data_IF_488635622463
#
_entry.id   IF_488635622463
#
_cell.length_a   1.000
_cell.length_b   1.000
_cell.length_c   1.000
_cell.angle_alpha   90.00
_cell.angle_beta   90.00
_cell.angle_gamma   90.00
#
_symmetry.space_group_name_H-M   'P 1'
#
loop_
_entity.id
_entity.type
_entity.pdbx_description
1 polymer ?
#
# COMPACT_ATOMS: atom_id res chain seq x y z
N UNK A 1 15.46 1.62 -12.45
CA UNK A 1 16.38 0.79 -12.30
C UNK A 1 16.70 1.28 -10.62
N UNK A 2 17.44 0.70 -10.04
CA UNK A 2 17.75 1.68 -8.65
C UNK A 2 18.51 2.28 -8.04
N UNK A 3 18.36 3.14 -9.04
CA UNK A 3 19.17 4.54 -9.33
C UNK A 3 18.45 5.85 -8.78
N UNK A 4 18.73 6.90 -8.56
CA UNK A 4 17.91 7.93 -7.76
C UNK A 4 17.30 8.25 -6.23
N UNK A 5 17.33 9.36 -6.14
CA UNK A 5 16.80 9.74 -4.84
C UNK A 5 15.12 9.73 -4.59
N UNK A 6 14.58 9.54 -3.21
CA UNK A 6 13.34 9.49 -3.17
C UNK A 6 12.46 11.08 -4.04
N UNK A 7 13.27 11.90 -4.36
CA UNK A 7 12.41 13.51 -5.24
C UNK A 7 12.75 12.70 -6.69
N UNK A 8 13.41 12.21 -7.18
CA UNK A 8 13.55 11.67 -8.48
C UNK A 8 12.26 10.86 -9.00
N UNK A 9 11.62 10.01 -8.28
CA UNK A 9 10.30 9.73 -8.36
C UNK A 9 9.54 10.31 -8.64
N UNK A 10 9.03 11.36 -8.38
CA UNK A 10 8.09 12.63 -8.73
C UNK A 10 7.76 12.37 -10.05
N UNK A 11 8.45 13.33 -10.85
CA UNK A 11 8.75 13.51 -12.19
C UNK A 11 8.79 12.16 -13.05
N UNK A 12 9.51 11.31 -12.23
CA UNK A 12 9.24 9.81 -13.17
C UNK A 12 7.82 9.09 -12.91
N UNK A 13 7.03 9.48 -12.33
CA UNK A 13 5.74 8.96 -12.06
C UNK A 13 4.83 9.74 -12.48
N UNK A 14 5.26 10.79 -12.48
CA UNK A 14 4.41 12.09 -13.25
C UNK A 14 3.98 11.54 -14.75
N UNK A 15 5.54 11.89 -15.93
CA UNK A 15 6.02 11.23 -16.96
C UNK A 15 5.21 10.12 -17.11
N UNK A 16 5.11 9.02 -16.08
CA UNK A 16 4.07 7.67 -16.43
C UNK A 16 2.98 7.92 -16.71
N UNK A 17 2.02 8.66 -15.52
CA UNK A 17 0.68 8.52 -15.84
C UNK A 17 0.06 9.37 -17.09
N UNK A 18 1.20 10.44 -17.38
CA UNK A 18 0.45 10.89 -18.68
C UNK A 18 0.63 10.42 -19.82
N UNK A 19 1.44 8.93 -19.98
CA UNK A 19 0.89 8.13 -21.03
C UNK A 19 0.30 7.57 -20.73
N UNK A 20 -0.10 6.99 -19.59
CA UNK A 20 -1.51 6.29 -19.18
C UNK A 20 -2.96 7.10 -19.31
N UNK A 21 -2.67 8.18 -19.51
CA UNK A 21 -3.66 9.14 -19.64
C UNK A 21 -3.94 9.43 -21.10
N UNK A 22 -2.60 9.22 -21.56
CA UNK A 22 -2.48 9.31 -23.46
C UNK A 22 -3.20 7.92 -23.50
N UNK A 23 -3.06 7.11 -23.06
CA UNK A 23 -3.73 5.77 -23.51
C UNK A 23 -5.29 6.16 -23.74
N UNK A 24 -5.87 6.40 -21.94
CA UNK A 24 -6.73 6.23 -22.00
C UNK A 24 -7.57 7.54 -23.27
N UNK A 25 -6.92 8.89 -23.18
CA UNK A 25 -7.67 8.94 -24.39
C UNK A 25 -7.76 8.71 -25.61
N UNK A 26 -6.50 7.93 -25.93
CA UNK A 26 -6.38 7.62 -27.28
C UNK A 26 -7.51 5.98 -26.93
N UNK A 27 -8.21 5.67 -26.46
CA UNK A 27 -9.00 4.84 -26.26
C UNK A 27 -7.96 3.28 -26.26
N UNK A 28 -6.59 3.33 -26.08
CA UNK A 28 -5.92 2.26 -26.16
C UNK A 28 -5.96 1.39 -24.80
N UNK A 29 -6.76 1.62 -23.84
CA UNK A 29 -6.84 0.78 -22.76
C UNK A 29 -7.29 -0.76 -22.82
N UNK A 30 -7.54 -1.02 -21.73
CA UNK A 30 -7.74 -2.71 -22.09
C UNK A 30 -9.39 -2.84 -21.72
N UNK A 31 -10.09 -3.53 -22.26
CA UNK A 31 -11.73 -3.61 -21.80
C UNK A 31 -11.71 -4.98 -20.70
N UNK A 32 -11.48 -4.46 -19.59
CA UNK A 32 -12.07 -5.86 -18.43
C UNK A 32 -13.49 -6.46 -18.67
N UNK A 33 -13.42 -7.85 -18.76
CA UNK A 33 -14.93 -8.47 -18.80
C UNK A 33 -15.09 -7.47 -16.57
N UNK A 34 -15.15 -8.09 -16.09
CA UNK A 34 -15.48 -7.52 -15.03
C UNK A 34 -14.90 -5.82 -14.18
N UNK A 35 -15.11 -4.97 -15.13
CA UNK A 35 -14.96 -3.41 -14.57
C UNK A 35 -14.80 -2.94 -13.22
N UNK A 36 -15.87 -4.13 -11.96
CA UNK A 36 -15.98 -3.24 -10.85
C UNK A 36 -14.98 -3.27 -9.81
N UNK A 37 -15.01 -2.73 -9.14
CA UNK A 37 -13.51 -2.17 -8.47
C UNK A 37 -13.95 -3.28 -7.05
N UNK A 38 -15.26 -3.74 -6.92
CA UNK A 38 -15.48 -5.10 -5.47
C UNK A 38 -15.09 -5.92 -5.91
N UNK A 39 -14.75 -6.41 -7.14
CA UNK A 39 -14.60 -7.70 -7.76
C UNK A 39 -13.09 -8.06 -7.57
N UNK A 40 -12.19 -6.69 -7.45
CA UNK A 40 -11.13 -6.75 -7.12
C UNK A 40 -10.72 -7.15 -5.43
N UNK A 41 -11.88 -5.83 -4.51
CA UNK A 41 -11.58 -6.08 -3.41
C UNK A 41 -12.19 -7.75 -2.82
N UNK A 42 -13.10 -8.28 -3.34
CA UNK A 42 -13.63 -9.42 -3.41
C UNK A 42 -12.57 -10.90 -3.53
N UNK A 43 -11.99 -10.49 -4.81
CA UNK A 43 -10.76 -11.22 -5.19
C UNK A 43 -9.29 -10.84 -4.30
N UNK A 44 -8.91 -10.36 -3.63
CA UNK A 44 -8.07 -9.65 -2.49
C UNK A 44 -8.88 -10.73 -1.46
N UNK A 45 -9.89 -10.45 -0.77
CA UNK A 45 -10.19 -11.27 0.08
C UNK A 45 -9.95 -12.53 -0.01
N UNK A 46 -10.29 -13.11 -0.73
CA UNK A 46 -10.06 -14.55 -1.19
C UNK A 46 -8.59 -15.01 -0.97
N UNK A 47 -7.85 -14.47 -1.72
CA UNK A 47 -6.22 -15.00 -1.87
C UNK A 47 -5.71 -14.32 -0.90
N UNK A 48 -5.36 -13.30 -0.10
CA UNK A 48 -5.15 -12.32 1.09
C UNK A 48 -6.09 -12.15 2.56
N UNK A 49 -6.77 -13.72 3.01
CA UNK A 49 -7.63 -13.10 4.14
C UNK A 49 -6.62 -12.31 5.49
N UNK A 50 -5.56 -11.96 5.26
CA UNK A 50 -4.76 -11.20 6.03
C UNK A 50 -4.40 -9.89 5.79
N UNK A 51 -4.69 -9.46 4.74
CA UNK A 51 -4.75 -8.32 4.22
C UNK A 51 -4.62 -7.05 4.79
N UNK A 52 -3.22 -6.14 4.80
CA UNK A 52 -3.87 -5.18 5.94
C UNK A 52 -4.42 -3.88 4.83
N UNK A 53 -5.60 -3.61 5.70
CA UNK A 53 -6.38 -2.34 4.99
C UNK A 53 -5.02 -0.89 5.43
N UNK A 54 -5.28 0.14 5.17
CA UNK A 54 -4.56 1.69 5.51
C UNK A 54 -5.14 1.50 7.03
N UNK A 55 -6.29 1.44 7.51
CA UNK A 55 -6.66 1.56 8.76
C UNK A 55 -6.06 0.39 9.86
N UNK A 56 -5.56 -0.40 9.19
CA UNK A 56 -4.90 -1.65 10.01
C UNK A 56 -3.79 -1.28 10.00
N UNK A 57 -3.32 -0.29 9.11
CA UNK A 57 -1.82 0.45 9.26
C UNK A 57 -1.71 1.08 10.00
N UNK A 58 -2.91 2.41 9.56
CA UNK A 58 -2.58 3.25 11.14
C UNK A 58 -2.82 2.89 12.45
N UNK A 59 -3.47 1.80 12.69
CA UNK A 59 -3.54 1.38 14.38
C UNK A 59 -1.59 0.32 14.35
N UNK A 60 -1.22 -0.09 13.77
CA UNK A 60 0.32 -0.29 13.86
C UNK A 60 1.15 0.65 13.63
N UNK A 61 0.91 2.01 13.05
CA UNK A 61 1.77 2.99 13.10
C UNK A 61 1.68 3.59 14.56
N UNK A 62 -0.08 3.59 15.15
CA UNK A 62 0.16 4.22 16.85
C UNK A 62 1.02 3.06 17.81
N UNK A 63 0.78 1.73 17.40
CA UNK A 63 0.94 0.96 18.05
C UNK A 63 2.93 1.16 18.21
N UNK A 64 3.25 1.29 17.49
CA UNK A 64 4.44 0.90 16.56
C UNK A 64 5.19 2.73 17.66
N UNK A 65 4.81 3.86 17.51
CA UNK A 65 4.88 5.46 18.38
C UNK A 65 4.92 5.30 19.91
N UNK A 66 3.56 4.25 19.99
CA UNK A 66 3.65 3.95 21.70
C UNK A 66 4.57 3.58 22.31
N UNK A 67 5.44 2.20 21.43
CA UNK A 67 5.86 1.45 21.94
C UNK A 67 7.48 1.81 22.32
N UNK A 68 7.58 3.23 20.76
CA UNK A 68 8.28 3.75 20.95
C UNK A 68 9.15 4.94 21.73
N UNK A 69 7.77 5.58 22.55
CA UNK A 69 7.85 7.01 23.35
C UNK A 69 8.15 6.20 24.83
N UNK A 70 7.76 5.09 25.29
CA UNK A 70 8.04 4.28 26.48
C UNK A 70 9.61 4.10 26.96
N UNK A 71 10.31 4.09 25.93
CA UNK A 71 11.96 3.62 25.64
C UNK A 71 12.34 5.10 25.05
N UNK A 72 12.02 5.95 25.12
CA UNK A 72 12.61 7.61 24.87
C UNK A 72 12.96 7.25 23.20
N UNK A 73 12.22 6.71 22.53
CA UNK A 73 12.78 6.24 20.81
C UNK A 73 11.34 7.09 19.66
N UNK A 74 11.33 7.84 18.68
CA UNK A 74 10.35 7.57 18.05
C UNK A 74 9.56 6.59 17.55
N UNK A 75 10.01 5.52 17.32
CA UNK A 75 8.98 4.35 17.46
C UNK A 75 9.59 2.96 17.47
N UNK A 76 9.51 2.07 18.08
CA UNK A 76 9.51 0.19 17.82
C UNK A 76 8.92 0.00 17.27
N UNK A 77 9.57 -0.80 16.03
CA UNK A 77 9.04 -1.19 14.84
C UNK A 77 8.56 -2.94 15.33
N UNK A 78 7.40 -3.18 14.50
CA UNK A 78 7.44 -4.70 14.30
C UNK A 78 8.43 -5.13 13.45
N UNK A 79 8.66 -6.17 13.53
CA UNK A 79 9.97 -7.11 12.55
C UNK A 79 9.80 -7.95 11.86
N UNK A 80 8.14 -8.52 12.08
CA UNK A 80 7.62 -9.60 11.33
C UNK A 80 6.35 -9.50 11.55
N UNK A 81 5.83 -10.20 10.10
CA UNK A 81 4.29 -10.09 9.93
C UNK A 81 3.70 -10.74 10.70
N UNK A 82 3.95 -12.19 11.38
CA UNK A 82 3.66 -12.52 11.91
C UNK A 82 3.29 -11.92 13.77
N UNK A 83 3.63 -10.80 13.93
CA UNK A 83 3.92 -10.17 15.04
C UNK A 83 2.55 -8.94 14.90
N UNK A 84 2.77 -8.18 13.23
CA UNK A 84 1.83 -7.28 12.88
C UNK A 84 0.47 -7.79 13.04
N UNK A 85 0.34 -8.84 12.48
CA UNK A 85 -1.15 -9.95 12.73
C UNK A 85 -2.03 -9.75 14.25
N UNK A 86 -0.58 -10.42 15.11
CA UNK A 86 -0.81 -10.31 16.13
C UNK A 86 -1.22 -9.51 16.77
N UNK A 87 -0.99 -8.08 16.93
CA UNK A 87 -0.99 -6.99 17.50
C UNK A 87 -2.40 -6.67 17.03
N UNK A 88 -3.19 -6.97 15.92
CA UNK A 88 -4.27 -6.56 14.98
C UNK A 88 -5.65 -7.55 15.73
N UNK A 89 -5.07 -8.52 16.50
CA UNK A 89 -5.82 -9.84 16.37
C UNK A 89 -6.30 -10.41 15.27
N UNK A 90 -5.45 -10.54 14.36
CA UNK A 90 -6.21 -11.01 13.01
C UNK A 90 -5.77 -12.33 13.15
#
# INVERSE_FOLDING_TARGET
GPSGVIGTNKPDAVASVDLLLTDLRDGNLIAPTTPDAAAIAALIAARQPHYFTYADWQKLDELELANGAAQGRPRLKFTSVAAMIAALGK
#
